data_IF_188008544230
#
_entry.id   IF_188008544230
#
_cell.length_a   1.000
_cell.length_b   1.000
_cell.length_c   1.000
_cell.angle_alpha   90.00
_cell.angle_beta   90.00
_cell.angle_gamma   90.00
#
_symmetry.space_group_name_H-M   'P 1'
#
loop_
_entity.id
_entity.type
_entity.pdbx_description
1 polymer ?
#
# COMPACT_ATOMS: atom_id res chain seq x y z
N UNK A 1 5.98 14.45 -7.38
CA UNK A 1 6.13 13.11 -8.21
C UNK A 1 7.28 12.95 -8.65
N UNK A 2 8.34 12.88 -8.27
CA UNK A 2 9.53 11.89 -8.27
C UNK A 2 9.11 10.54 -7.38
N UNK A 3 8.90 10.91 -6.33
CA UNK A 3 8.54 9.22 -5.39
C UNK A 3 7.19 8.83 -6.04
N UNK A 4 6.34 9.07 -6.30
CA UNK A 4 5.25 8.37 -6.74
C UNK A 4 5.96 7.52 -7.77
N UNK A 5 6.42 8.18 -9.13
CA UNK A 5 7.04 7.43 -9.58
C UNK A 5 8.38 6.39 -9.98
N UNK A 6 9.16 6.64 -8.65
CA UNK A 6 9.65 5.46 -8.42
C UNK A 6 8.78 4.23 -7.17
N UNK A 7 7.86 4.97 -6.97
CA UNK A 7 6.55 3.73 -6.48
C UNK A 7 6.32 3.22 -7.44
N UNK A 8 5.91 3.42 -8.54
CA UNK A 8 5.05 2.44 -9.48
C UNK A 8 6.49 1.60 -10.26
N UNK A 9 7.65 2.20 -10.26
CA UNK A 9 8.46 1.21 -10.50
C UNK A 9 8.76 0.35 -9.95
N UNK A 10 9.11 0.27 -8.73
CA UNK A 10 9.40 -0.92 -7.88
C UNK A 10 7.90 -1.97 -7.65
N UNK A 11 6.74 -0.96 -7.82
CA UNK A 11 5.55 -2.01 -7.82
C UNK A 11 5.62 -2.92 -9.14
N UNK A 12 6.10 -2.35 -10.53
CA UNK A 12 6.22 -2.97 -11.44
C UNK A 12 7.21 -4.05 -11.17
N UNK A 13 8.40 -3.64 -10.74
CA UNK A 13 9.49 -4.43 -9.78
C UNK A 13 8.76 -5.98 -9.21
N UNK A 14 8.09 -5.86 -8.55
CA UNK A 14 7.32 -6.55 -7.54
C UNK A 14 6.61 -7.37 -7.76
N UNK A 15 5.44 -6.76 -8.93
CA UNK A 15 4.36 -8.04 -10.40
C UNK A 15 5.59 -8.22 -10.39
N UNK A 16 6.31 -8.01 -11.59
CA UNK A 16 7.18 -8.72 -11.87
C UNK A 16 8.40 -10.11 -11.10
N UNK A 17 8.59 -9.84 -10.20
CA UNK A 17 9.04 -11.02 -9.06
C UNK A 17 7.96 -11.88 -8.65
N UNK A 18 6.65 -11.23 -8.33
CA UNK A 18 5.98 -12.22 -7.72
C UNK A 18 5.29 -12.90 -9.38
N UNK A 19 5.32 -12.72 -10.68
CA UNK A 19 4.55 -13.69 -11.48
C UNK A 19 6.09 -15.17 -11.99
N UNK A 20 7.06 -14.61 -11.42
CA UNK A 20 8.04 -15.78 -11.41
C UNK A 20 8.01 -16.49 -10.54
N UNK A 21 7.56 -16.47 -9.05
CA UNK A 21 6.69 -17.04 -8.35
C UNK A 21 5.34 -18.26 -8.62
N UNK A 22 4.89 -17.23 -9.64
CA UNK A 22 3.38 -18.54 -9.93
C UNK A 22 4.07 -19.12 -11.26
N UNK A 23 4.66 -18.70 -12.13
CA UNK A 23 5.00 -19.49 -13.40
C UNK A 23 6.19 -20.53 -13.03
N UNK A 24 7.32 -19.71 -12.04
CA UNK A 24 8.66 -20.36 -12.38
C UNK A 24 8.69 -21.42 -10.88
N UNK A 25 9.82 -21.43 -10.50
CA UNK A 25 10.35 -22.38 -9.04
C UNK A 25 9.45 -21.68 -8.22
N UNK A 26 8.58 -22.34 -7.16
CA UNK A 26 8.30 -21.76 -6.11
C UNK A 26 9.15 -21.43 -5.59
N UNK A 27 10.22 -20.70 -5.60
CA UNK A 27 11.28 -20.27 -4.33
C UNK A 27 10.84 -19.08 -3.33
N UNK A 28 10.37 -19.47 -2.00
CA UNK A 28 10.28 -18.22 -1.04
C UNK A 28 11.34 -17.16 -1.12
N UNK A 29 12.25 -17.17 -2.07
CA UNK A 29 13.18 -16.04 -2.31
C UNK A 29 12.63 -14.84 -3.27
N UNK A 30 12.28 -15.33 -4.22
CA UNK A 30 11.38 -14.57 -4.92
C UNK A 30 10.06 -14.07 -4.36
N UNK A 31 9.18 -14.58 -3.76
CA UNK A 31 8.56 -13.62 -3.02
C UNK A 31 8.78 -13.10 -1.78
N UNK A 32 9.66 -13.14 -1.19
CA UNK A 32 10.61 -12.23 -0.17
C UNK A 32 11.12 -11.20 -0.72
N UNK A 33 11.59 -11.65 -2.29
CA UNK A 33 11.96 -10.16 -3.22
C UNK A 33 10.67 -9.27 -4.11
N UNK A 34 9.68 -9.90 -4.36
CA UNK A 34 8.77 -9.23 -4.91
C UNK A 34 8.10 -8.67 -3.41
N UNK A 35 7.94 -9.11 -2.51
CA UNK A 35 7.71 -8.21 -1.20
C UNK A 35 8.58 -7.18 -0.78
N UNK A 36 9.79 -7.50 -0.75
CA UNK A 36 11.06 -6.07 -0.58
C UNK A 36 10.56 -5.06 -1.40
N UNK A 37 10.45 -5.25 -2.96
CA UNK A 37 10.31 -4.29 -3.91
C UNK A 37 9.15 -3.39 -3.70
N UNK A 38 7.98 -4.32 -3.25
CA UNK A 38 6.77 -3.46 -2.74
C UNK A 38 6.61 -2.62 -1.63
N UNK A 39 7.45 -3.20 -0.74
CA UNK A 39 8.02 -2.43 0.57
C UNK A 39 8.39 -0.70 -0.04
N UNK A 40 9.47 -0.90 -0.82
CA UNK A 40 10.19 0.09 -0.91
C UNK A 40 9.07 1.08 -2.25
N UNK A 41 8.04 0.32 -2.44
CA UNK A 41 7.10 0.61 -3.68
C UNK A 41 6.22 2.18 -2.00
N UNK A 42 5.77 1.51 -1.37
CA UNK A 42 5.28 1.99 -0.22
C UNK A 42 6.09 3.13 0.36
N UNK A 43 6.98 2.83 0.95
CA UNK A 43 7.94 3.78 1.21
C UNK A 43 8.55 5.10 0.34
N UNK A 44 8.51 4.20 -0.75
CA UNK A 44 8.23 5.79 -1.49
C UNK A 44 7.37 6.91 -1.59
N UNK A 45 5.79 6.07 -1.82
CA UNK A 45 4.97 6.85 -1.59
C UNK A 45 4.71 7.14 -0.14
N UNK A 46 5.01 7.04 0.34
CA UNK A 46 4.93 7.78 1.81
C UNK A 46 5.75 8.86 2.31
N UNK A 47 6.87 8.43 1.82
CA UNK A 47 7.96 9.63 1.31
C UNK A 47 7.34 10.77 0.35
N UNK A 48 7.20 10.42 -0.75
CA UNK A 48 5.93 11.46 -1.44
C UNK A 48 5.29 12.38 -0.66
N UNK A 49 4.34 11.73 0.41
CA UNK A 49 2.85 12.55 0.90
C UNK A 49 3.68 13.11 1.95
N UNK A 50 4.58 12.63 3.14
CA UNK A 50 5.49 12.58 3.95
C UNK A 50 6.20 14.17 3.79
N UNK A 51 6.96 14.55 2.54
CA UNK A 51 7.41 15.79 1.72
C UNK A 51 6.57 16.54 1.05
N UNK A 52 5.28 16.65 1.09
CA UNK A 52 4.15 17.41 0.81
C UNK A 52 3.91 18.68 1.32
N UNK A 53 4.28 19.85 0.84
CA UNK A 53 3.87 21.18 1.29
C UNK A 53 3.11 21.23 2.35
N UNK A 54 3.35 21.94 3.52
CA UNK A 54 2.37 22.03 5.51
C UNK A 54 2.16 20.32 5.26
N UNK A 55 2.32 19.05 5.11
CA UNK A 55 2.42 17.81 5.82
C UNK A 55 3.09 17.95 7.44
N UNK A 56 3.54 18.81 7.58
CA UNK A 56 3.59 19.36 9.13
C UNK A 56 2.40 19.69 10.16
N UNK A 57 1.48 20.26 9.30
CA UNK A 57 0.70 20.66 9.57
C UNK A 57 -0.63 19.82 8.76
N UNK A 58 -0.69 18.75 8.64
CA UNK A 58 -1.74 17.85 9.08
C UNK A 58 -2.27 17.39 9.33
N UNK A 59 -3.88 16.66 9.35
CA UNK A 59 -4.55 16.64 10.12
C UNK A 59 -4.32 15.34 11.11
N UNK A 60 -3.13 14.49 10.66
CA UNK A 60 -2.29 13.10 11.97
C UNK A 60 -1.82 13.52 12.48
N UNK A 61 -0.75 14.86 12.17
CA UNK A 61 0.25 15.35 13.11
C UNK A 61 -0.92 16.35 14.12
N UNK A 62 -1.63 16.66 13.62
CA UNK A 62 -2.47 18.13 14.32
C UNK A 62 -2.77 17.11 15.73
N UNK A 63 -3.55 15.92 15.47
CA UNK A 63 -4.43 15.10 15.97
C UNK A 63 -3.91 13.08 15.85
N UNK A 64 -2.90 12.53 16.36
CA UNK A 64 -3.02 11.63 16.37
C UNK A 64 -3.73 10.26 16.31
N UNK A 65 -4.63 10.90 17.32
CA UNK A 65 -5.82 9.86 17.28
C UNK A 65 -6.51 9.50 16.05
N UNK A 66 -6.61 10.90 15.35
CA UNK A 66 -7.29 10.54 13.75
C UNK A 66 -6.37 9.20 13.18
N UNK A 67 -5.38 8.72 13.27
CA UNK A 67 -5.05 7.60 12.82
C UNK A 67 -5.00 5.93 13.08
N UNK A 68 -6.49 6.36 14.31
CA UNK A 68 -6.94 5.26 15.38
C UNK A 68 -7.53 3.82 14.15
N UNK A 69 -8.21 4.19 12.95
CA UNK A 69 -8.78 3.22 11.90
C UNK A 69 -7.75 2.63 11.29
N UNK A 70 -6.79 3.05 10.81
CA UNK A 70 -5.39 2.30 10.26
C UNK A 70 -4.58 1.56 11.09
N UNK A 71 -4.56 1.92 12.62
CA UNK A 71 -3.83 1.15 13.25
C UNK A 71 -4.77 0.11 13.98
N UNK A 72 -5.96 0.30 14.05
CA UNK A 72 -6.80 -0.95 14.09
C UNK A 72 -7.12 -1.81 12.95
N UNK A 73 -6.54 -1.68 12.03
CA UNK A 73 -6.89 -2.46 10.59
C UNK A 73 -5.21 -2.98 10.89
N UNK A 74 -4.50 -2.38 10.89
CA UNK A 74 -3.21 -3.08 11.18
C UNK A 74 -2.99 -4.39 12.42
N UNK A 75 -3.43 -4.14 13.26
CA UNK A 75 -4.04 -4.88 14.74
C UNK A 75 -4.49 -6.22 14.01
N UNK A 76 -5.71 -5.79 13.39
CA UNK A 76 -6.70 -6.74 12.87
C UNK A 76 -6.18 -7.65 11.94
N UNK A 77 -5.57 -7.31 10.88
CA UNK A 77 -5.27 -7.95 9.56
C UNK A 77 -3.62 -8.94 10.51
N UNK A 78 -2.71 -8.50 11.33
CA UNK A 78 -1.44 -9.21 11.64
C UNK A 78 -2.25 -10.49 12.29
N UNK A 79 -3.32 -10.23 13.69
CA UNK A 79 -3.88 -10.88 14.23
C UNK A 79 -4.39 -12.16 13.23
N UNK A 80 -5.57 -12.01 12.18
CA UNK A 80 -5.84 -12.70 11.48
C UNK A 80 -5.08 -13.78 10.63
N UNK A 81 -3.59 -13.23 10.66
CA UNK A 81 -2.28 -13.66 9.47
C UNK A 81 -1.61 -14.51 10.22
N UNK A 82 -1.35 -14.09 11.54
CA UNK A 82 -0.59 -14.66 12.33
C UNK A 82 -0.21 -16.38 12.54
N UNK A 83 -1.44 -16.89 12.65
CA UNK A 83 -1.41 -18.43 13.05
C UNK A 83 -1.12 -18.85 11.42
N UNK A 84 -0.97 -18.47 10.12
CA UNK A 84 -0.61 -18.67 9.22
C UNK A 84 0.70 -18.71 8.80
N UNK A 85 1.38 -17.63 9.35
CA UNK A 85 2.85 -16.95 9.23
C UNK A 85 4.03 -17.76 9.62
N UNK A 86 4.69 -18.43 8.63
CA UNK A 86 5.90 -19.31 8.85
C UNK A 86 7.18 -18.25 9.63
N UNK A 87 7.29 -18.99 10.57
CA UNK A 87 8.13 -18.21 11.71
C UNK A 87 9.14 -17.52 11.16
N UNK A 88 10.13 -17.72 10.20
CA UNK A 88 10.86 -16.62 9.51
C UNK A 88 10.13 -15.75 8.78
N UNK A 89 8.79 -15.69 7.90
CA UNK A 89 8.20 -14.97 7.96
C UNK A 89 7.46 -13.67 8.38
N UNK A 90 7.01 -13.94 9.84
CA UNK A 90 6.75 -13.29 10.45
C UNK A 90 6.77 -11.30 10.59
N UNK A 91 8.23 -11.06 10.62
CA UNK A 91 9.13 -10.52 10.51
C UNK A 91 8.79 -9.31 9.19
N UNK A 92 9.12 -9.99 8.13
CA UNK A 92 9.18 -9.85 7.06
C UNK A 92 7.29 -9.16 6.78
N UNK A 93 6.43 -9.99 7.14
CA UNK A 93 4.98 -9.90 7.21
C UNK A 93 4.65 -8.69 7.64
N UNK A 94 4.83 -8.41 9.10
CA UNK A 94 4.52 -6.98 9.99
C UNK A 94 5.18 -6.39 9.50
N UNK A 95 6.59 -5.74 8.73
CA UNK A 95 7.06 -4.83 8.57
C UNK A 95 6.17 -4.44 7.63
N UNK A 96 6.23 -4.95 6.22
CA UNK A 96 5.50 -4.75 5.21
C UNK A 96 3.91 -4.64 5.71
N UNK A 97 3.41 -5.08 6.52
CA UNK A 97 1.95 -4.42 7.12
C UNK A 97 1.88 -2.90 7.60
N UNK A 98 2.72 -2.59 8.42
CA UNK A 98 3.16 -0.94 8.79
C UNK A 98 3.52 -0.37 7.55
N UNK A 99 4.77 -0.52 6.36
CA UNK A 99 4.73 0.10 5.57
C UNK A 99 3.05 0.80 5.05
N UNK A 100 2.43 -0.26 4.56
CA UNK A 100 1.39 -0.09 3.93
C UNK A 100 0.75 1.12 4.71
N UNK A 101 0.42 0.28 5.73
CA UNK A 101 -0.35 1.75 6.96
C UNK A 101 0.15 2.94 7.26
N UNK A 102 1.24 3.19 7.37
CA UNK A 102 2.11 4.44 7.25
C UNK A 102 1.93 5.22 6.08
N UNK A 103 1.81 4.56 4.67
CA UNK A 103 1.35 5.31 3.52
C UNK A 103 -0.17 5.64 3.76
N UNK A 104 -0.82 5.06 3.98
CA UNK A 104 -2.09 5.42 4.34
C UNK A 104 -2.19 6.32 4.99
N UNK A 105 -2.09 6.51 6.62
CA UNK A 105 -1.85 7.41 7.28
C UNK A 105 -0.96 8.69 7.05
N UNK A 106 0.14 8.78 6.08
CA UNK A 106 0.91 9.69 5.25
C UNK A 106 0.02 10.27 4.13
N UNK A 107 -0.89 9.60 3.46
CA UNK A 107 -1.52 9.84 2.97
C UNK A 107 -2.87 10.90 3.57
N UNK A 108 -3.36 10.32 4.82
CA UNK A 108 -4.79 10.56 5.50
C UNK A 108 -4.10 12.43 6.09
N UNK A 109 -3.18 11.74 6.09
CA UNK A 109 -2.38 13.45 7.19
C UNK A 109 -2.64 14.71 6.33
N UNK A 110 -2.55 14.42 4.93
CA UNK A 110 -2.60 15.39 4.09
C UNK A 110 -4.31 16.57 3.64
N UNK A 111 -5.37 15.43 4.49
CA UNK A 111 -6.98 15.68 3.98
C UNK A 111 -6.97 17.08 4.52
N UNK A 112 -6.32 17.86 5.43
CA UNK A 112 -6.98 19.21 5.17
C UNK A 112 -6.36 20.15 4.18
N UNK A 113 -5.38 19.88 3.53
CA UNK A 113 -4.73 20.18 2.39
C UNK A 113 -5.04 20.24 1.15
N UNK A 114 -5.95 18.82 0.96
CA UNK A 114 -6.14 18.57 -0.59
C UNK A 114 -7.38 18.85 -0.72
N UNK A 115 -7.95 18.99 -1.79
CA UNK A 115 -8.88 19.23 -2.50
C UNK A 115 -9.69 17.90 -2.55
N UNK A 116 -11.13 18.53 -1.74
CA UNK A 116 -12.12 17.13 -1.18
C UNK A 116 -11.91 15.89 -2.40
N UNK A 117 -12.26 16.44 -3.82
CA UNK A 117 -12.23 15.32 -5.30
C UNK A 117 -10.54 14.32 -5.05
N UNK A 118 -9.33 15.30 -5.21
CA UNK A 118 -7.95 14.67 -4.96
C UNK A 118 -8.29 13.71 -3.78
N UNK A 119 -8.52 13.97 -3.01
CA UNK A 119 -8.12 13.07 -1.78
C UNK A 119 -8.82 12.18 -2.20
N UNK A 120 -10.26 12.08 -2.37
CA UNK A 120 -11.11 10.85 -2.25
C UNK A 120 -10.75 9.97 -3.40
N UNK A 121 -10.01 10.16 -4.21
CA UNK A 121 -9.38 9.52 -5.20
C UNK A 121 -8.15 9.01 -5.05
N UNK A 122 -7.17 9.23 -4.01
CA UNK A 122 -6.19 9.04 -3.57
C UNK A 122 -6.43 8.14 -2.32
N UNK A 123 -7.52 8.20 -1.58
CA UNK A 123 -7.61 7.41 -0.66
C UNK A 123 -8.26 6.16 -1.49
N UNK A 124 -9.25 6.06 -1.82
CA UNK A 124 -9.93 5.35 -2.52
C UNK A 124 -8.96 4.09 -3.45
N UNK A 125 -7.74 4.90 -4.17
CA UNK A 125 -6.66 4.29 -4.55
C UNK A 125 -5.86 3.13 -3.46
N UNK A 126 -5.55 4.10 -2.44
CA UNK A 126 -4.71 3.78 -1.34
C UNK A 126 -5.74 2.35 -0.65
N UNK A 127 -6.94 2.72 -0.65
CA UNK A 127 -7.88 1.50 0.02
C UNK A 127 -7.58 0.31 -0.69
N UNK A 128 -8.05 0.57 -1.99
CA UNK A 128 -7.90 -0.58 -2.84
C UNK A 128 -6.67 -1.28 -3.06
N UNK A 129 -5.51 -0.66 -3.02
CA UNK A 129 -3.98 -1.41 -2.96
C UNK A 129 -4.13 -1.97 -1.85
N UNK A 130 -4.47 -1.86 -0.57
CA UNK A 130 -4.43 -2.14 1.16
C UNK A 130 -5.64 -3.91 0.49
N UNK A 131 -6.85 -3.34 0.17
CA UNK A 131 -7.38 -4.82 0.21
C UNK A 131 -6.95 -5.72 -0.91
N UNK A 132 -6.17 -5.29 -1.81
CA UNK A 132 -5.41 -6.35 -2.82
C UNK A 132 -4.03 -7.00 -2.21
N UNK A 133 -3.60 -6.45 -1.39
CA UNK A 133 -2.49 -6.48 -0.11
C UNK A 133 -2.87 -8.07 0.23
N UNK A 134 -4.22 -7.51 1.11
CA UNK A 134 -4.90 -8.37 2.07
C UNK A 134 -5.52 -9.59 1.63
N UNK A 135 -5.49 -9.40 0.13
CA UNK A 135 -6.21 -10.62 -0.24
C UNK A 135 -4.81 -11.69 -0.40
N UNK A 136 -3.54 -11.07 -1.65
CA UNK A 136 -2.55 -12.05 -1.71
C UNK A 136 -1.95 -12.30 -0.11
N UNK A 137 -2.26 -11.66 1.07
CA UNK A 137 -1.58 -12.53 2.17
C UNK A 137 -2.46 -13.07 3.07
N UNK A 138 -4.15 -13.45 2.56
CA UNK A 138 -5.13 -13.87 3.49
C UNK A 138 -4.84 -15.26 1.99
N UNK A 139 -4.63 -15.60 0.43
CA UNK A 139 -4.31 -16.44 -0.08
C UNK A 139 -3.24 -17.01 0.31
N UNK A 140 -1.94 -16.57 -0.05
CA UNK A 140 -0.76 -16.82 0.97
C UNK A 140 -0.71 -17.80 2.06
N UNK A 141 -1.32 -17.26 3.68
CA UNK A 141 -0.93 -17.79 4.66
C UNK A 141 -2.17 -18.26 5.23
N UNK A 142 -3.53 -18.11 4.92
CA UNK A 142 -4.72 -18.63 5.33
C UNK A 142 -5.72 -19.50 4.28
N UNK A 143 -5.01 -19.86 2.92
CA UNK A 143 -6.13 -20.77 2.41
C UNK A 143 -6.31 -21.60 2.65
N UNK A 144 -5.85 -22.19 3.54
CA UNK A 144 -7.07 -23.58 4.21
C UNK A 144 -8.01 -22.67 4.68
N UNK A 145 -7.96 -21.67 5.67
CA UNK A 145 -8.96 -21.06 6.45
C UNK A 145 -10.24 -20.06 5.49
N UNK A 146 -9.56 -19.73 4.22
CA UNK A 146 -10.36 -18.57 3.14
C UNK A 146 -10.01 -19.19 2.16
N UNK A 147 -10.91 -19.70 1.49
CA UNK A 147 -11.16 -20.12 -0.26
C UNK A 147 -11.89 -18.89 -0.58
N UNK A 148 -10.89 -18.39 -1.03
CA UNK A 148 -11.20 -16.98 -2.06
C UNK A 148 -11.49 -17.72 -3.83
N UNK A 149 -12.57 -17.40 -4.43
CA UNK A 149 -13.15 -18.11 -5.55
C UNK A 149 -12.45 -16.55 -6.56
N UNK A 150 -11.58 -17.00 -7.43
CA UNK A 150 -11.05 -16.30 -8.28
C UNK A 150 -10.20 -15.16 -7.98
N UNK A 151 -9.37 -15.74 -6.66
CA UNK A 151 -8.36 -14.92 -5.87
C UNK A 151 -7.50 -14.02 -6.92
N UNK A 152 -6.76 -14.38 -7.77
CA UNK A 152 -5.82 -13.86 -8.53
C UNK A 152 -6.55 -12.30 -9.31
N UNK A 153 -7.60 -12.98 -9.93
CA UNK A 153 -8.76 -11.49 -10.88
C UNK A 153 -9.05 -10.66 -9.83
N UNK A 154 -9.35 -11.05 -8.28
CA UNK A 154 -9.53 -10.20 -7.37
C UNK A 154 -8.80 -9.31 -7.38
N UNK A 155 -7.60 -9.57 -7.14
CA UNK A 155 -5.94 -9.39 -6.52
C UNK A 155 -5.65 -8.18 -7.53
N UNK A 156 -5.64 -8.59 -8.83
CA UNK A 156 -5.46 -7.69 -9.90
C UNK A 156 -5.86 -6.40 -10.33
N UNK A 157 -7.33 -6.74 -9.92
CA UNK A 157 -8.31 -5.73 -10.69
C UNK A 157 -8.61 -4.90 -9.63
N UNK A 158 -8.50 -5.11 -8.15
CA UNK A 158 -8.24 -4.10 -7.11
C UNK A 158 -7.00 -3.29 -7.04
N UNK A 159 -6.01 -4.27 -7.70
CA UNK A 159 -4.82 -3.56 -7.52
C UNK A 159 -4.46 -2.39 -8.88
N UNK A 160 -5.18 -2.66 -9.79
CA UNK A 160 -4.54 -2.27 -10.74
C UNK A 160 -5.93 -0.92 -10.75
N UNK A 161 -6.60 -1.07 -10.54
CA UNK A 161 -7.47 0.20 -10.12
C UNK A 161 -7.03 0.99 -8.96
N UNK A 162 -6.74 0.40 -7.37
CA UNK A 162 -5.72 0.99 -6.88
C UNK A 162 -4.48 2.14 -7.33
N UNK A 163 -3.68 1.35 -8.02
CA UNK A 163 -2.19 1.96 -8.39
C UNK A 163 -2.97 3.28 -9.97
N UNK A 164 -3.79 3.25 -10.76
CA UNK A 164 -4.38 3.88 -11.37
C UNK A 164 -4.73 5.31 -10.75
N UNK A 165 -5.67 5.13 -9.64
CA UNK A 165 -6.09 6.20 -8.75
C UNK A 165 -4.87 6.79 -8.08
N UNK A 166 -4.21 6.27 -7.47
CA UNK A 166 -3.00 6.93 -6.68
C UNK A 166 -2.32 7.68 -8.15
N UNK A 167 -1.60 7.14 -8.90
CA UNK A 167 -0.75 8.16 -9.98
C UNK A 167 -1.85 8.78 -10.04
N UNK A 168 -3.21 8.88 -11.26
CA UNK A 168 -3.73 9.71 -11.08
C UNK A 168 -4.13 10.88 -10.28
N UNK A 169 -4.29 10.53 -9.28
CA UNK A 169 -4.62 11.57 -8.33
C UNK A 169 -3.42 12.16 -7.59
N UNK A 170 -2.30 11.67 -7.83
CA UNK A 170 -1.15 12.61 -7.16
C UNK A 170 -0.50 13.17 -8.42
N UNK A 171 -0.78 13.33 -9.66
CA UNK A 171 -0.46 14.08 -10.88
C UNK A 171 -1.26 14.95 -10.83
N UNK A 172 -2.71 14.93 -10.28
CA UNK A 172 -3.62 16.21 -10.42
C UNK A 172 -3.18 17.25 -8.81
N UNK A 173 -2.68 16.39 -7.32
CA UNK A 173 -2.48 17.33 -6.94
C UNK A 173 -0.91 18.11 -6.91
N UNK A 174 -0.09 17.03 -7.56
CA UNK A 174 1.66 17.78 -7.90
C UNK A 174 1.24 18.69 -8.82
N UNK A 175 0.49 18.66 -9.83
CA UNK A 175 0.28 19.71 -11.31
C UNK A 175 -0.69 21.06 -10.61
N UNK A 176 -1.28 21.06 -9.69
CA UNK A 176 -1.77 21.97 -8.88
C UNK A 176 -0.79 22.91 -8.13
N UNK A 177 -0.20 22.34 -7.29
CA UNK A 177 0.89 22.80 -6.62
C UNK A 177 1.66 24.13 -7.51
N UNK A 178 2.55 23.79 -8.44
CA UNK A 178 3.18 24.09 -9.16
C UNK A 178 2.40 25.56 -10.61
N UNK A 179 0.75 25.61 -10.31
CA UNK A 179 0.10 26.21 -10.55
C UNK A 179 -0.20 27.70 -9.70
N UNK A 180 -0.11 27.41 -8.44
CA UNK A 180 0.05 28.12 -7.45
C UNK A 180 1.45 28.53 -6.68
N UNK A 181 2.52 28.31 -6.90
CA UNK A 181 3.61 28.71 -6.56
C UNK A 181 3.90 30.29 -7.54
#
# INVERSE_FOLDING_TARGET
PRFILAGLIFSIGGDTLLMLVENGPKDEQFFLLGLASFLLAQLSYMLGFANYPGAKEGGVVKAAWKAWPFVLYLAGIIAVLWPGIPGPMKAPVTVYACAIVGMAIAAFNLRPLLARQAFLGLMAGILLFILSDSLIALNKFRSEAFDIPYARLLIMSTYLLGQYLIARNAVRIWKRETMNS
#
